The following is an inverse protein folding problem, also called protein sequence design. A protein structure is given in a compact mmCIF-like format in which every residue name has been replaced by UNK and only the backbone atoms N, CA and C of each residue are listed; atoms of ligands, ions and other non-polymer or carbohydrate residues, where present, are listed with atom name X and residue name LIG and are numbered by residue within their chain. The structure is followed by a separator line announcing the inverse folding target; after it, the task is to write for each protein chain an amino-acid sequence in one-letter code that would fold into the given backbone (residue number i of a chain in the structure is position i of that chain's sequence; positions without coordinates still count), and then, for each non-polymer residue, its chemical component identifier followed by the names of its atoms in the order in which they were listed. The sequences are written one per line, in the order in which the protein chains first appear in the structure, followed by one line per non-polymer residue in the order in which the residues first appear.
data_IF_587739372849
#
_entry.id   IF_587739372849
#
_cell.length_a   1.000
_cell.length_b   1.000
_cell.length_c   1.000
_cell.angle_alpha   90.00
_cell.angle_beta   90.00
_cell.angle_gamma   90.00
#
_symmetry.space_group_name_H-M   'P 1'
#
loop_
_entity.id
_entity.type
_entity.pdbx_description
1 polymer ?
#
# COMPACT_ATOMS: atom_id res chain seq x y z
N UNK A 1 -2.33 -14.50 -7.54
CA UNK A 1 -1.50 -13.89 -8.30
C UNK A 1 -0.65 -13.54 -7.50
N UNK A 2 0.71 -14.36 -8.09
CA UNK A 2 1.94 -13.13 -7.39
C UNK A 2 2.10 -12.08 -7.64
N UNK A 3 2.71 -10.98 -6.89
CA UNK A 3 2.84 -9.84 -6.89
C UNK A 3 4.05 -9.17 -6.05
N UNK A 4 4.97 -7.90 -6.81
CA UNK A 4 5.50 -7.62 -5.52
C UNK A 4 4.44 -6.60 -5.09
N UNK A 5 4.82 -6.24 -3.22
CA UNK A 5 4.42 -5.40 -2.40
C UNK A 5 5.53 -4.91 -1.67
N UNK A 6 4.40 -3.99 -0.46
CA UNK A 6 5.21 -3.06 0.93
C UNK A 6 6.37 -1.67 0.00
N UNK A 7 7.49 -2.08 0.93
CA UNK A 7 8.55 -0.91 0.33
C UNK A 7 8.92 -1.02 -0.89
N UNK A 8 9.09 -2.30 -1.05
CA UNK A 8 9.87 -2.52 -2.94
C UNK A 8 8.69 -2.07 -3.84
N UNK A 9 7.40 -1.82 -3.32
CA UNK A 9 6.43 -1.79 -4.64
C UNK A 9 6.17 -0.03 -4.62
N UNK A 10 6.37 0.49 -3.65
CA UNK A 10 6.22 1.69 -2.86
C UNK A 10 7.24 2.74 -3.44
N UNK A 11 8.93 1.87 -4.31
CA UNK A 11 9.66 2.52 -4.53
C UNK A 11 9.51 2.16 -6.01
N UNK A 12 9.07 1.86 -6.92
CA UNK A 12 8.33 1.53 -8.04
C UNK A 12 7.66 2.45 -8.68
N UNK A 13 7.83 2.60 -10.30
CA UNK A 13 6.90 3.61 -10.87
C UNK A 13 5.30 3.04 -10.52
N UNK A 14 4.16 4.16 -10.24
CA UNK A 14 2.99 3.55 -10.06
C UNK A 14 2.35 4.21 -11.79
N UNK A 15 1.25 3.75 -11.72
CA UNK A 15 -0.09 4.80 -12.62
C UNK A 15 -0.72 5.24 -11.65
N UNK A 16 -1.04 5.30 -10.72
CA UNK A 16 -1.62 7.05 -9.86
C UNK A 16 -1.02 8.22 -9.76
N UNK A 17 -1.85 8.87 -9.41
CA UNK A 17 -0.87 10.09 -9.11
C UNK A 17 -0.73 11.11 -7.50
N UNK A 18 0.55 9.33 -7.40
CA UNK A 18 0.98 9.29 -6.09
C UNK A 18 2.62 9.75 -6.08
N UNK A 19 2.80 9.96 -5.09
CA UNK A 19 4.04 10.21 -5.10
C UNK A 19 5.53 9.06 -4.81
N UNK A 20 4.96 7.89 -4.06
CA UNK A 20 5.65 6.71 -3.58
C UNK A 20 6.65 7.15 -2.70
N UNK A 21 7.31 6.22 -2.72
CA UNK A 21 8.33 6.34 -1.66
C UNK A 21 9.79 6.52 -2.96
N UNK A 22 10.62 7.04 -2.71
CA UNK A 22 12.05 8.06 -3.45
C UNK A 22 13.08 7.41 -2.91
N UNK A 23 13.34 6.49 -2.37
CA UNK A 23 14.20 5.61 -1.66
C UNK A 23 14.79 4.68 -2.31
N UNK A 24 14.41 4.56 -3.79
CA UNK A 24 14.75 3.18 -4.58
C UNK A 24 15.82 2.74 -4.51
N UNK A 25 17.16 3.71 -4.80
CA UNK A 25 18.42 3.09 -4.68
C UNK A 25 19.23 2.54 -3.22
N UNK A 26 18.68 2.90 -2.39
CA UNK A 26 18.63 2.48 -0.58
C UNK A 26 17.64 0.72 -0.56
N UNK A 27 17.44 0.48 -1.39
CA UNK A 27 16.87 -1.27 -1.79
C UNK A 27 17.65 -1.92 -1.95
N UNK A 28 17.49 -3.30 -1.28
CA UNK A 28 18.03 -4.88 -1.92
C UNK A 28 16.74 -5.39 -3.00
N UNK A 29 17.52 -5.29 -4.12
CA UNK A 29 16.41 -5.72 -5.10
C UNK A 29 17.04 -6.85 -5.43
N UNK A 30 17.83 -7.13 -5.32
CA UNK A 30 17.87 -9.09 -5.35
C UNK A 30 17.40 -9.52 -4.74
N UNK A 31 16.29 -9.37 -3.92
CA UNK A 31 15.60 -10.01 -3.05
C UNK A 31 13.93 -10.19 -3.82
N UNK A 32 13.79 -9.63 -4.43
CA UNK A 32 12.73 -9.37 -5.12
C UNK A 32 11.41 -10.54 -5.18
N UNK A 33 11.70 -11.35 -6.06
CA UNK A 33 11.91 -13.15 -5.92
C UNK A 33 11.21 -13.32 -4.24
N UNK A 34 11.94 -12.97 -3.63
CA UNK A 34 11.19 -13.96 -2.54
C UNK A 34 10.57 -13.40 -1.90
N UNK A 35 9.94 -12.25 -2.15
CA UNK A 35 9.03 -10.85 -1.36
C UNK A 35 7.57 -10.86 -1.91
N UNK A 36 7.16 -11.82 -3.36
CA UNK A 36 6.70 -11.97 -4.05
C UNK A 36 4.69 -12.65 -3.10
N UNK A 37 4.07 -11.89 -2.95
CA UNK A 37 2.77 -12.38 -2.33
C UNK A 37 1.92 -12.56 -3.20
N UNK A 38 0.88 -13.38 -2.55
CA UNK A 38 -0.41 -14.07 -3.63
C UNK A 38 -1.48 -13.16 -2.99
N UNK A 39 -2.28 -12.82 -4.00
CA UNK A 39 -3.62 -11.91 -4.15
C UNK A 39 -4.52 -12.74 -3.45
N UNK A 40 -4.75 -14.18 -3.82
CA UNK A 40 -5.99 -14.86 -3.42
C UNK A 40 -5.88 -14.76 -1.38
N UNK A 41 -4.56 -14.41 -0.77
CA UNK A 41 -4.45 -15.02 0.24
C UNK A 41 -4.86 -13.40 0.85
N UNK A 42 -4.41 -12.12 0.59
CA UNK A 42 -5.12 -10.97 0.81
C UNK A 42 -6.45 -10.35 0.47
N UNK A 43 -7.26 -9.99 1.49
CA UNK A 43 -8.51 -9.74 1.81
C UNK A 43 -9.04 -8.95 0.39
N UNK A 44 -7.36 -8.01 0.20
CA UNK A 44 -7.94 -6.90 -1.65
C UNK A 44 -8.25 -7.61 -2.71
N UNK A 45 -7.80 -8.98 -2.58
CA UNK A 45 -7.52 -9.93 -4.07
C UNK A 45 -6.64 -8.91 -4.69
N UNK A 46 -7.11 -9.09 -6.38
CA UNK A 46 -6.32 -8.46 -7.51
C UNK A 46 -6.67 -6.73 -6.75
N UNK A 47 -6.98 -6.02 -6.32
CA UNK A 47 -7.41 -4.70 -6.24
C UNK A 47 -5.65 -4.29 -6.47
N UNK A 48 -5.71 -2.89 -7.18
CA UNK A 48 -4.56 -2.55 -7.28
C UNK A 48 -3.27 -2.52 -7.86
N UNK A 49 -3.10 -3.90 -7.99
CA UNK A 49 -2.02 -4.83 -8.78
C UNK A 49 -2.06 -4.88 -10.48
N UNK A 50 -0.78 -3.69 -10.14
CA UNK A 50 -0.57 -3.21 -12.03
C UNK A 50 0.14 -4.38 -12.82
N UNK A 51 0.03 -5.07 -13.89
CA UNK A 51 0.81 -6.20 -14.32
C UNK A 51 1.51 -5.60 -15.19
N UNK A 52 2.70 -6.94 -15.44
CA UNK A 52 3.49 -6.54 -16.99
C UNK A 52 4.76 -5.20 -16.75
N UNK A 53 5.14 -4.82 -15.37
CA UNK A 53 5.65 -3.89 -15.17
C UNK A 53 7.52 -4.31 -14.94
N UNK A 54 8.14 -3.26 -15.74
CA UNK A 54 9.38 -3.19 -15.33
C UNK A 54 10.03 -2.67 -14.53
N UNK A 55 11.03 -3.66 -13.44
CA UNK A 55 11.63 -3.21 -12.46
C UNK A 55 12.66 -2.82 -12.80
N UNK A 56 13.49 -1.22 -12.62
CA UNK A 56 14.71 -0.60 -13.49
C UNK A 56 15.92 -1.16 -12.94
N UNK A 57 15.63 -1.85 -11.07
CA UNK A 57 16.79 -2.58 -10.61
C UNK A 57 16.59 -4.02 -10.36
N UNK A 58 15.85 -4.38 -11.44
CA UNK A 58 16.25 -6.14 -11.15
C UNK A 58 16.47 -6.44 -12.80
N UNK A 59 16.48 -7.68 -13.16
CA UNK A 59 16.72 -8.26 -14.52
C UNK A 59 15.47 -7.36 -15.52
N UNK A 60 16.36 -6.60 -16.62
CA UNK A 60 14.96 -5.96 -17.39
C UNK A 60 14.21 -6.96 -18.09
N UNK A 61 14.57 -8.47 -18.83
CA UNK A 61 14.14 -9.05 -19.25
C UNK A 61 13.12 -10.02 -18.37
N UNK A 62 12.68 -9.76 -17.02
CA UNK A 62 11.62 -10.40 -16.32
C UNK A 62 10.16 -8.98 -16.23
N UNK A 63 9.14 -9.79 -16.22
CA UNK A 63 8.05 -8.63 -16.33
C UNK A 63 7.39 -9.14 -14.66
N UNK A 64 6.89 -8.19 -13.80
CA UNK A 64 6.59 -8.41 -12.52
C UNK A 64 5.04 -7.50 -12.53
N UNK A 65 4.07 -8.52 -11.63
CA UNK A 65 2.62 -7.51 -11.24
C UNK A 65 3.56 -7.00 -9.64
N UNK A 66 3.31 -5.80 -9.93
CA UNK A 66 3.41 -4.69 -8.72
C UNK A 66 2.19 -4.15 -7.61
N UNK A 67 2.65 -4.10 -7.17
CA UNK A 67 1.10 -3.19 -6.07
C UNK A 67 1.58 -1.45 -6.59
N UNK A 68 0.38 -1.18 -6.95
CA UNK A 68 0.21 0.66 -6.66
C UNK A 68 0.23 0.98 -5.59
N UNK A 69 0.63 2.40 -5.05
CA UNK A 69 1.13 2.90 -3.57
C UNK A 69 -0.02 2.78 -3.04
N UNK A 70 -1.42 2.70 -3.03
CA UNK A 70 -2.35 2.60 -2.31
C UNK A 70 -2.49 1.10 -1.69
N UNK A 71 -2.35 0.19 -2.45
CA UNK A 71 -1.70 -0.93 -2.60
C UNK A 71 -0.81 -1.64 -1.66
N UNK A 72 0.37 -1.57 -2.02
CA UNK A 72 1.56 -1.38 -1.31
C UNK A 72 1.35 -0.87 0.36
N UNK A 73 0.96 0.20 0.69
CA UNK A 73 0.32 0.83 1.79
C UNK A 73 -0.70 -0.06 2.31
N UNK A 74 -1.71 -0.76 1.75
CA UNK A 74 -2.57 -1.60 2.50
C UNK A 74 -2.24 -2.65 3.27
N UNK A 75 -1.42 -3.14 2.23
CA UNK A 75 -0.42 -4.58 2.72
C UNK A 75 0.21 -4.72 3.90
N UNK A 76 1.51 -3.33 3.77
CA UNK A 76 2.00 -2.82 4.86
C UNK A 76 1.22 -2.36 6.24
N UNK A 77 -0.09 -2.39 6.18
CA UNK A 77 -1.21 -1.56 7.57
C UNK A 77 -1.57 -2.89 7.76
N UNK A 78 -2.03 -3.96 6.66
CA UNK A 78 -2.60 -5.34 7.25
C UNK A 78 -1.66 -6.00 8.11
N UNK A 79 -0.10 -5.90 7.69
CA UNK A 79 0.85 -6.96 8.43
C UNK A 79 1.36 -5.68 9.30
N UNK A 80 0.82 -4.54 10.04
CA UNK A 80 1.26 -3.91 11.25
C UNK A 80 2.52 -3.66 10.93
N UNK A 81 2.73 -3.29 9.67
CA UNK A 81 3.98 -2.56 9.52
C UNK A 81 3.99 -0.80 9.22
N UNK A 82 3.46 -0.47 10.75
CA UNK A 82 3.28 0.94 10.81
C UNK A 82 4.31 1.84 10.73
N UNK A 83 6.02 1.27 11.31
CA UNK A 83 7.11 2.22 11.56
C UNK A 83 7.21 2.63 9.73
N UNK A 84 7.00 1.28 9.24
CA UNK A 84 7.55 1.92 7.76
C UNK A 84 6.68 2.91 6.74
N UNK A 85 5.44 3.12 7.05
CA UNK A 85 4.58 4.09 7.14
C UNK A 85 4.35 5.29 7.52
N UNK A 86 4.86 5.57 8.31
CA UNK A 86 4.86 7.09 9.10
C UNK A 86 5.05 7.59 7.67
N UNK A 87 4.81 8.95 7.37
CA UNK A 87 4.04 9.85 6.59
C UNK A 87 2.64 9.12 5.43
N UNK A 88 2.59 8.48 5.43
CA UNK A 88 1.70 7.63 4.32
C UNK A 88 1.11 8.51 3.36
N UNK A 89 0.22 9.27 4.02
CA UNK A 89 -0.60 10.64 3.46
C UNK A 89 0.67 11.54 3.03
N UNK A 90 1.55 12.03 3.63
CA UNK A 90 2.21 13.02 3.17
C UNK A 90 3.12 12.84 2.50
N UNK A 91 3.81 11.58 2.63
CA UNK A 91 4.90 11.38 2.28
C UNK A 91 4.65 10.86 0.39
N UNK A 92 3.85 9.54 0.38
CA UNK A 92 3.72 8.41 -0.11
C UNK A 92 2.46 8.87 -1.11
N UNK A 93 1.28 8.73 -0.39
CA UNK A 93 0.26 9.01 -1.23
C UNK A 93 0.16 10.37 -2.12
N UNK A 94 0.37 11.75 -0.89
CA UNK A 94 0.80 13.07 -1.20
C UNK A 94 -0.55 13.95 -2.06
N UNK A 95 -1.71 13.04 -2.63
CA UNK A 95 -3.00 13.62 -2.81
C UNK A 95 -4.11 13.31 -2.05
N UNK A 96 -4.98 14.33 -2.53
CA UNK A 96 -6.64 13.89 -1.85
C UNK A 96 -7.59 13.10 -2.41
N UNK A 97 -6.90 12.68 -4.22
CA UNK A 97 -8.06 12.45 -4.87
C UNK A 97 -8.12 11.11 -4.70
N UNK A 98 -7.52 10.40 -3.82
CA UNK A 98 -7.64 9.07 -3.24
C UNK A 98 -7.91 8.49 -2.02
N UNK A 99 -8.73 10.02 -1.28
CA UNK A 99 -8.58 9.21 0.46
C UNK A 99 -9.66 8.44 0.95
N UNK A 100 -10.81 8.59 -0.02
CA UNK A 100 -12.28 7.85 0.19
C UNK A 100 -11.99 6.39 0.20
N UNK A 101 -10.92 6.38 -1.22
CA UNK A 101 -10.93 5.22 -1.88
C UNK A 101 -9.95 3.98 -0.71
N UNK A 102 -8.74 5.18 -0.30
CA UNK A 102 -7.73 4.20 0.94
C UNK A 102 -8.81 4.05 1.66
N UNK A 103 -9.63 5.12 2.41
CA UNK A 103 -10.90 4.53 3.24
C UNK A 103 -11.57 3.31 3.35
N UNK A 104 -12.02 3.23 2.27
CA UNK A 104 -12.93 2.09 2.01
C UNK A 104 -12.10 0.79 2.24
N UNK A 105 -10.84 0.59 1.63
CA UNK A 105 -10.19 -0.26 1.29
C UNK A 105 -9.95 -0.46 2.76
N UNK A 106 -9.44 0.09 3.85
CA UNK A 106 -9.07 0.33 5.24
C UNK A 106 -10.28 -0.42 5.91
N UNK A 107 -11.19 0.24 5.95
CA UNK A 107 -12.44 -0.59 6.76
C UNK A 107 -12.77 -2.16 6.65
N UNK A 108 -12.17 -2.32 5.59
CA UNK A 108 -12.21 -4.24 5.30
C UNK A 108 -11.42 -4.99 6.15
N UNK A 109 -10.41 -3.90 6.50
CA UNK A 109 -9.59 -4.36 7.78
C UNK A 109 -10.19 -4.88 8.92
N UNK A 110 -11.31 -4.02 9.34
CA UNK A 110 -12.12 -3.91 10.27
C UNK A 110 -12.32 -5.03 11.25
N UNK A 111 -11.83 -6.58 10.97
CA UNK A 111 -12.48 -7.98 11.22
C UNK A 111 -11.10 -8.33 11.62
N UNK A 112 -10.12 -7.58 11.39
CA UNK A 112 -8.33 -7.94 11.92
C UNK A 112 -8.48 -7.80 13.39
N UNK A 113 -7.34 -8.74 13.71
CA UNK A 113 -6.69 -8.66 15.25
C UNK A 113 -6.02 -7.64 15.37
N UNK A 114 -5.12 -6.99 14.96
CA UNK A 114 -4.44 -5.76 14.80
C UNK A 114 -5.76 -4.06 14.55
N UNK A 115 -6.92 -4.10 14.17
CA UNK A 115 -7.56 -3.15 13.95
C UNK A 115 -7.38 -2.14 14.82
N UNK A 116 -7.27 -1.89 15.76
CA UNK A 116 -7.32 -0.98 16.84
C UNK A 116 -5.96 -0.40 16.38
N UNK A 117 -4.80 -1.04 16.12
CA UNK A 117 -3.23 -0.38 15.84
C UNK A 117 -3.62 0.41 14.73
N UNK A 118 -4.24 -0.45 13.49
CA UNK A 118 -4.39 0.71 12.16
C UNK A 118 -5.55 1.69 12.23
N UNK A 119 -6.58 1.59 12.98
CA UNK A 119 -7.46 2.95 13.09
C UNK A 119 -6.83 4.19 14.02
N UNK A 120 -5.65 3.94 14.79
CA UNK A 120 -5.13 4.77 15.33
C UNK A 120 -3.97 5.39 14.68
N UNK A 121 -3.31 4.41 13.73
CA UNK A 121 -2.45 5.12 12.71
C UNK A 121 -3.07 5.61 11.70
N UNK A 122 -4.34 5.36 10.88
CA UNK A 122 -4.97 6.63 10.29
C UNK A 122 -5.84 7.35 10.74
N UNK A 123 -6.10 7.59 12.19
CA UNK A 123 -6.42 8.98 12.73
C UNK A 123 -5.31 9.74 13.18
N UNK A 124 -3.85 9.22 13.17
CA UNK A 124 -2.45 10.34 13.07
C UNK A 124 -2.16 10.40 11.32
N UNK A 125 -2.22 9.37 10.32
CA UNK A 125 -2.08 9.98 9.47
C UNK A 125 -3.55 11.04 8.32
N UNK A 126 -4.36 10.74 8.58
CA UNK A 126 -5.34 11.76 7.87
C UNK A 126 -6.52 12.38 8.79
N UNK A 127 -6.18 12.30 10.34
CA UNK A 127 -6.95 13.12 11.24
C UNK A 127 -8.46 12.99 10.99
N UNK A 128 -9.30 14.16 11.19
CA UNK A 128 -10.15 14.59 10.76
C UNK A 128 -10.94 13.72 10.06
N UNK A 129 -10.12 14.11 8.43
CA UNK A 129 -10.73 13.15 7.14
C UNK A 129 -11.05 11.46 7.91
N UNK A 130 -10.22 11.00 8.42
CA UNK A 130 -10.28 9.48 8.74
C UNK A 130 -11.90 9.58 9.69
N UNK A 131 -11.39 10.13 10.59
CA UNK A 131 -12.71 10.44 11.80
C UNK A 131 -14.30 10.69 11.56
N UNK A 132 -13.94 11.66 10.49
CA UNK A 132 -15.56 12.13 9.62
C UNK A 132 -16.23 11.04 8.79
N UNK A 133 -14.73 10.11 8.06
CA UNK A 133 -15.40 8.69 6.87
C UNK A 133 -15.91 8.34 7.90
N UNK A 134 -15.31 7.71 9.14
CA UNK A 134 -15.65 6.47 10.08
C UNK A 134 -17.13 6.93 10.50
N UNK A 135 -17.81 8.16 10.72
CA UNK A 135 -18.81 8.21 11.32
C UNK A 135 -20.12 8.15 10.67
N UNK A 136 -19.53 8.73 9.25
CA UNK A 136 -20.45 8.35 8.12
C UNK A 136 -21.05 7.27 7.74
N UNK A 137 -19.68 6.49 7.80
CA UNK A 137 -19.96 4.88 7.44
C UNK A 137 -20.02 3.97 8.76
N UNK A 138 -21.05 4.59 10.06
CA UNK A 138 -21.23 3.75 11.26
C UNK A 138 -22.63 4.02 10.96
N UNK A 139 -23.62 3.71 9.97
CA UNK A 139 -24.71 2.93 9.88
C UNK A 139 -25.33 1.87 10.28
#
# INVERSE_FOLDING_TARGET
MLYLSGIHALNTNCQLNTTGDWHSSALKWNVVNQRLVDSEKSIFGDYGIETNKNIPFVNEKNKYNVANHIRACLDMLAEGKFAELQGMRKDFICTDEYDNEIFEKVLLLKTQPNWNAIDTFMEKEYMLKWVNHKKNNLV
#
